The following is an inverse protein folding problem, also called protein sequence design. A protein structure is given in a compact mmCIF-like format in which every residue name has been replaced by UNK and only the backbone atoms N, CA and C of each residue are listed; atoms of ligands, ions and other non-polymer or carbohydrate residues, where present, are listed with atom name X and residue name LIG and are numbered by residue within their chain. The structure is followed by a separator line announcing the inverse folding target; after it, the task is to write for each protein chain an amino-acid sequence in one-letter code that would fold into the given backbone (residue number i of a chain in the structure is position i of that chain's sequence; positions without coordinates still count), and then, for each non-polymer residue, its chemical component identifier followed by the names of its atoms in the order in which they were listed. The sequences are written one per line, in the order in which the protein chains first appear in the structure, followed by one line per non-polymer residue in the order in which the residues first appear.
data_IF_974454098207
#
_entry.id   IF_974454098207
#
_cell.length_a   1.000
_cell.length_b   1.000
_cell.length_c   1.000
_cell.angle_alpha   90.00
_cell.angle_beta   90.00
_cell.angle_gamma   90.00
#
_symmetry.space_group_name_H-M   'P 1'
#
loop_
_entity.id
_entity.type
_entity.pdbx_description
1 polymer ?
#
# COMPACT_ATOMS: atom_id res chain seq x y z
N UNK A 1 14.81 34.41 35.04
CA UNK A 1 14.54 32.62 33.92
C UNK A 1 13.53 33.19 33.57
N UNK A 2 13.08 33.51 32.37
CA UNK A 2 12.09 33.50 31.26
C UNK A 2 11.97 31.97 30.40
N UNK A 3 10.67 31.54 30.88
CA UNK A 3 10.70 29.95 30.19
C UNK A 3 9.83 30.54 28.81
N UNK A 4 10.02 30.49 27.74
CA UNK A 4 10.29 30.38 26.32
C UNK A 4 8.20 30.27 26.06
N UNK A 5 7.63 31.04 25.56
CA UNK A 5 6.48 31.07 25.48
C UNK A 5 6.00 30.94 24.73
N UNK A 6 6.87 30.29 23.51
CA UNK A 6 6.58 29.55 22.21
C UNK A 6 5.72 28.46 22.12
N UNK A 7 4.40 28.47 22.78
CA UNK A 7 3.70 26.96 22.65
C UNK A 7 4.17 26.09 21.22
N UNK A 8 4.91 25.13 20.85
CA UNK A 8 4.83 24.46 19.53
C UNK A 8 3.09 23.68 19.61
N UNK A 9 2.52 23.97 18.87
CA UNK A 9 1.09 23.28 18.35
C UNK A 9 1.64 21.71 17.71
N UNK A 10 1.04 20.82 18.93
CA UNK A 10 1.44 19.32 18.73
C UNK A 10 -0.11 18.47 18.01
N UNK A 11 0.43 18.00 16.44
CA UNK A 11 -0.54 17.39 15.92
C UNK A 11 -1.20 16.49 16.28
N UNK A 12 -2.09 15.73 16.80
CA UNK A 12 -1.98 14.32 17.45
C UNK A 12 -2.54 13.50 15.71
N UNK A 13 -1.72 12.81 15.05
CA UNK A 13 -2.43 12.23 13.58
C UNK A 13 -2.99 10.76 13.85
N UNK A 14 -4.28 10.96 13.57
CA UNK A 14 -5.37 9.98 13.63
C UNK A 14 -6.92 9.70 14.30
N UNK A 15 -7.99 9.87 13.58
CA UNK A 15 -9.35 10.39 13.44
C UNK A 15 -9.79 11.59 13.52
N UNK A 16 -10.77 11.80 12.49
CA UNK A 16 -11.80 12.18 12.29
C UNK A 16 -12.06 13.08 13.89
N UNK A 17 -11.38 14.42 13.92
CA UNK A 17 -11.39 15.29 15.17
C UNK A 17 -12.00 16.42 14.52
N UNK A 18 -13.46 16.82 14.82
CA UNK A 18 -13.96 17.82 14.96
C UNK A 18 -13.25 18.87 15.61
N UNK A 19 -12.76 20.06 15.09
CA UNK A 19 -12.22 20.77 15.63
C UNK A 19 -11.72 21.19 17.08
N UNK A 20 -11.80 20.05 18.00
CA UNK A 20 -11.36 20.42 19.49
C UNK A 20 -9.97 21.14 19.61
N UNK A 21 -11.02 22.84 20.13
CA UNK A 21 -9.30 24.03 20.19
C UNK A 21 -8.31 22.90 21.35
N UNK A 22 -6.76 23.10 20.43
CA UNK A 22 -5.95 22.16 21.47
C UNK A 22 -5.38 22.82 22.35
N UNK A 23 -5.60 22.76 23.63
CA UNK A 23 -5.23 23.09 25.07
C UNK A 23 -3.62 23.13 24.82
N UNK A 24 -3.11 24.34 25.23
CA UNK A 24 -1.66 24.39 25.81
C UNK A 24 -1.23 23.41 26.75
N UNK A 25 -0.42 22.76 26.96
CA UNK A 25 -0.09 22.14 28.22
C UNK A 25 0.85 23.28 29.12
N UNK A 26 -0.15 23.12 30.08
CA UNK A 26 0.46 23.89 31.30
C UNK A 26 1.03 22.62 32.14
N UNK A 27 1.72 23.85 33.48
CA UNK A 27 2.47 23.04 34.80
C UNK A 27 3.53 21.89 34.56
N UNK A 28 3.16 21.40 35.07
CA UNK A 28 4.11 19.57 35.02
C UNK A 28 3.71 18.91 34.25
N UNK A 29 2.85 18.92 33.09
CA UNK A 29 2.79 18.35 31.38
C UNK A 29 3.65 19.24 30.75
N UNK A 30 3.78 20.65 30.79
CA UNK A 30 4.86 21.10 29.90
C UNK A 30 6.19 21.05 29.95
N UNK A 31 6.45 20.87 31.76
CA UNK A 31 7.80 20.62 31.44
C UNK A 31 8.38 19.17 31.09
N UNK A 32 7.51 18.01 31.82
CA UNK A 32 7.59 16.66 31.16
C UNK A 32 7.67 16.67 29.57
N UNK A 33 6.81 17.21 28.66
CA UNK A 33 6.93 17.18 27.38
C UNK A 33 7.89 17.78 26.89
N UNK A 34 8.11 19.14 27.79
CA UNK A 34 9.88 19.89 27.51
C UNK A 34 10.90 18.71 27.50
N UNK A 35 10.94 18.22 28.15
CA UNK A 35 12.11 16.82 28.80
C UNK A 35 12.36 16.14 27.78
N UNK A 36 11.04 15.38 27.80
CA UNK A 36 10.54 14.50 26.53
C UNK A 36 11.49 14.99 25.08
N UNK A 37 11.21 16.38 24.64
CA UNK A 37 11.91 16.24 23.20
C UNK A 37 13.30 16.81 23.76
N UNK A 38 14.07 17.26 24.92
CA UNK A 38 15.01 17.57 24.65
C UNK A 38 16.03 16.21 25.33
N UNK A 39 15.68 15.35 25.74
CA UNK A 39 16.36 14.44 25.78
C UNK A 39 15.82 13.55 24.63
N UNK A 40 15.38 13.38 23.57
CA UNK A 40 15.30 12.90 22.11
C UNK A 40 14.05 12.03 22.39
N UNK A 41 13.73 11.42 23.39
CA UNK A 41 12.61 10.31 23.47
C UNK A 41 11.25 10.47 22.45
N UNK A 42 11.05 12.22 22.97
CA UNK A 42 10.14 12.42 21.59
C UNK A 42 10.58 13.21 20.36
N UNK A 43 10.56 13.01 19.21
CA UNK A 43 11.44 14.09 18.29
C UNK A 43 9.94 14.72 17.84
N UNK A 44 9.69 15.91 17.40
CA UNK A 44 8.71 16.47 16.46
C UNK A 44 8.37 15.60 15.01
N UNK A 45 7.30 15.17 15.12
CA UNK A 45 7.13 14.66 13.54
C UNK A 45 7.37 15.55 13.04
N UNK A 46 8.35 14.86 11.94
CA UNK A 46 9.07 15.71 11.11
C UNK A 46 7.87 16.03 9.28
N UNK A 47 7.59 17.03 9.65
CA UNK A 47 6.77 17.62 8.57
C UNK A 47 6.98 16.64 7.36
N UNK A 48 5.97 15.76 7.20
CA UNK A 48 6.28 15.03 5.64
C UNK A 48 6.46 15.86 4.81
N UNK A 49 6.98 16.31 3.85
CA UNK A 49 7.30 16.96 3.02
C UNK A 49 6.39 16.70 2.01
N UNK A 50 5.08 17.67 1.67
CA UNK A 50 4.53 17.04 0.32
C UNK A 50 4.98 16.27 -0.91
N UNK A 51 4.82 15.17 -1.09
CA UNK A 51 5.26 14.71 -2.61
C UNK A 51 5.16 15.61 -3.61
N UNK A 52 5.82 16.03 -4.37
CA UNK A 52 6.05 17.09 -5.58
C UNK A 52 4.99 16.10 -6.74
N UNK A 53 3.98 17.03 -7.37
CA UNK A 53 3.44 16.86 -8.28
C UNK A 53 3.88 16.20 -9.03
N UNK A 54 4.84 16.14 -9.71
CA UNK A 54 6.00 14.74 -10.66
C UNK A 54 5.80 13.72 -10.34
N UNK A 55 6.03 13.66 -8.93
CA UNK A 55 6.51 12.13 -7.76
C UNK A 55 4.87 11.48 -8.09
N UNK A 56 3.76 12.40 -7.17
CA UNK A 56 2.43 11.43 -6.91
C UNK A 56 2.25 10.74 -7.64
N UNK A 57 2.41 10.34 -8.78
CA UNK A 57 1.69 9.45 -10.34
C UNK A 57 2.32 8.54 -9.37
N UNK A 58 4.14 8.60 -9.74
CA UNK A 58 4.78 7.24 -9.17
C UNK A 58 4.58 6.55 -7.66
N UNK A 59 4.43 7.35 -7.25
CA UNK A 59 3.96 7.00 -5.87
C UNK A 59 2.70 6.21 -5.76
N UNK A 60 1.58 6.82 -6.55
CA UNK A 60 0.62 6.19 -6.22
C UNK A 60 0.52 4.42 -7.16
N UNK A 61 1.90 4.69 -8.34
CA UNK A 61 1.72 3.21 -8.92
C UNK A 61 2.62 2.08 -7.79
N UNK A 62 3.51 2.72 -7.11
CA UNK A 62 3.93 2.33 -5.99
C UNK A 62 3.06 1.42 -5.31
N UNK A 63 2.20 2.32 -4.41
CA UNK A 63 1.16 1.63 -3.73
C UNK A 63 0.15 0.62 -4.42
N UNK A 64 0.02 0.71 -5.52
CA UNK A 64 -0.95 -0.19 -6.27
C UNK A 64 0.10 -1.79 -5.95
N UNK A 65 1.19 -1.73 -6.81
CA UNK A 65 1.74 -2.83 -6.55
C UNK A 65 2.35 -3.34 -5.26
N UNK A 66 2.16 -2.69 -4.18
CA UNK A 66 2.58 -2.95 -2.98
C UNK A 66 0.90 -4.03 -2.47
N UNK A 67 -0.05 -3.25 -3.03
CA UNK A 67 -1.51 -4.22 -2.68
C UNK A 67 -1.47 -5.29 -3.25
N UNK A 68 -1.53 -5.04 -5.05
CA UNK A 68 -0.90 -6.20 -5.98
C UNK A 68 0.11 -7.56 -5.54
N UNK A 69 0.92 -7.27 -4.82
CA UNK A 69 2.12 -7.86 -4.16
C UNK A 69 1.83 -8.59 -3.11
N UNK A 70 1.13 -7.68 -1.80
CA UNK A 70 0.69 -8.35 -0.92
C UNK A 70 -0.98 -9.42 -1.09
N UNK A 71 -1.54 -9.53 -2.25
CA UNK A 71 -2.61 -10.54 -2.81
C UNK A 71 -1.85 -11.74 -3.05
N UNK A 72 -0.73 -11.50 -4.15
CA UNK A 72 -0.07 -12.81 -4.76
C UNK A 72 0.81 -13.50 -3.66
N UNK A 73 1.56 -12.86 -2.42
CA UNK A 73 1.58 -13.40 -1.16
C UNK A 73 0.61 -14.00 -0.29
N UNK A 74 -0.27 -13.67 -0.46
CA UNK A 74 -1.44 -13.73 0.60
C UNK A 74 -1.81 -15.23 0.19
N UNK A 75 -1.91 -15.47 -0.92
CA UNK A 75 -2.77 -16.68 -1.61
C UNK A 75 -1.94 -17.42 -2.72
N UNK A 76 -0.30 -17.04 -2.58
CA UNK A 76 0.72 -18.14 -2.86
C UNK A 76 0.64 -18.31 -4.54
N UNK A 77 0.50 -17.14 -5.00
CA UNK A 77 0.55 -17.35 -6.42
C UNK A 77 1.72 -16.86 -7.58
N UNK A 78 2.16 -18.03 -7.89
CA UNK A 78 3.42 -17.59 -8.77
C UNK A 78 3.32 -17.68 -10.22
N UNK A 79 2.34 -18.26 -10.91
CA UNK A 79 1.93 -18.33 -12.08
C UNK A 79 0.57 -17.74 -12.48
N UNK A 80 0.39 -17.25 -13.92
CA UNK A 80 -1.05 -16.61 -14.45
C UNK A 80 -1.81 -17.84 -14.55
N UNK A 81 -1.64 -18.96 -14.40
CA UNK A 81 -2.99 -20.12 -14.00
C UNK A 81 -3.35 -20.04 -12.95
N UNK A 82 -2.54 -19.97 -11.79
CA UNK A 82 -2.88 -19.92 -10.27
C UNK A 82 -3.79 -18.10 -10.48
N UNK A 83 -3.68 -17.63 -10.54
CA UNK A 83 -4.05 -16.09 -10.92
C UNK A 83 -5.53 -16.40 -11.40
N UNK A 84 -5.53 -16.84 -12.80
CA UNK A 84 -6.89 -16.83 -12.93
C UNK A 84 -8.11 -18.11 -12.36
N UNK A 85 -7.38 -19.09 -12.17
CA UNK A 85 -8.04 -20.00 -11.23
C UNK A 85 -8.71 -19.78 -9.99
N UNK A 86 -8.08 -18.31 -9.25
CA UNK A 86 -8.11 -17.38 -8.15
C UNK A 86 -8.73 -16.82 -8.42
N UNK A 87 -9.48 -15.75 -9.82
CA UNK A 87 -10.36 -15.13 -9.89
C UNK A 87 -11.44 -15.93 -10.25
N UNK A 88 -11.50 -16.99 -10.73
CA UNK A 88 -12.77 -17.42 -11.22
C UNK A 88 -12.82 -18.48 -9.80
N UNK A 89 -12.29 -19.07 -8.84
CA UNK A 89 -13.34 -19.11 -7.59
C UNK A 89 -13.66 -17.83 -6.60
N UNK A 90 -13.04 -17.21 -6.66
CA UNK A 90 -13.38 -15.60 -6.09
C UNK A 90 -15.06 -15.05 -7.03
N UNK A 91 -15.10 -15.47 -8.38
CA UNK A 91 -16.03 -14.97 -8.99
C UNK A 91 -17.39 -15.67 -8.90
N UNK A 92 -16.90 -17.52 -8.85
CA UNK A 92 -17.93 -18.05 -8.33
C UNK A 92 -18.58 -17.80 -7.13
N UNK A 93 -17.44 -17.46 -6.21
CA UNK A 93 -18.26 -17.13 -4.61
C UNK A 93 -18.94 -15.92 -4.38
N UNK A 94 -18.62 -14.78 -5.33
CA UNK A 94 -19.59 -13.50 -5.96
C UNK A 94 -20.71 -13.91 -6.25
N UNK A 95 -20.85 -14.66 -6.91
CA UNK A 95 -22.04 -15.38 -7.56
C UNK A 95 -22.94 -15.92 -6.80
N UNK A 96 -22.95 -16.96 -5.62
CA UNK A 96 -22.93 -17.81 -4.99
C UNK A 96 -23.68 -16.70 -3.94
N UNK A 97 -23.39 -15.80 -3.10
CA UNK A 97 -23.50 -14.70 -2.02
C UNK A 97 -24.46 -13.39 -2.88
N UNK A 98 -24.44 -13.60 -4.26
CA UNK A 98 -25.43 -12.57 -4.82
C UNK A 98 -26.25 -13.30 -5.33
N UNK A 99 -26.87 -14.71 -5.15
CA UNK A 99 -28.00 -15.58 -5.54
C UNK A 99 -28.27 -15.27 -3.99
N UNK A 100 -27.59 -15.66 -3.32
CA UNK A 100 -28.28 -16.08 -1.83
C UNK A 100 -28.68 -14.37 -1.33
N UNK A 101 -28.44 -13.17 -1.31
CA UNK A 101 -28.66 -11.78 -1.44
C UNK A 101 -29.97 -11.90 -2.10
N UNK A 102 -30.28 -12.25 -3.80
CA UNK A 102 -31.81 -12.19 -4.24
C UNK A 102 -32.66 -13.30 -2.94
N UNK A 103 -32.11 -14.14 -2.57
CA UNK A 103 -33.41 -14.95 -1.95
C UNK A 103 -33.79 -14.05 -0.80
N UNK A 104 -32.83 -13.75 -0.13
CA UNK A 104 -33.06 -12.81 1.01
C UNK A 104 -33.54 -11.78 1.12
N UNK A 105 -33.26 -10.59 -0.15
CA UNK A 105 -34.65 -10.02 -0.64
C UNK A 105 -35.99 -10.41 -0.36
N UNK A 106 -36.19 -11.30 -1.09
CA UNK A 106 -37.14 -12.04 -1.70
C UNK A 106 -38.31 -12.38 -0.29
N UNK A 107 -36.96 -13.12 0.55
CA UNK A 107 -38.00 -13.11 1.94
C UNK A 107 -38.34 -12.16 2.99
N UNK A 108 -37.48 -10.78 2.80
CA UNK A 108 -37.62 -9.72 3.33
C UNK A 108 -38.57 -9.23 2.90
N UNK A 109 -39.37 -9.31 1.97
CA UNK A 109 -40.39 -8.40 1.04
C UNK A 109 -41.78 -9.34 1.75
N UNK A 110 -41.67 -10.53 2.72
CA UNK A 110 -42.50 -11.24 2.95
C UNK A 110 -42.66 -10.77 4.75
N UNK A 111 -42.37 -9.82 4.94
CA UNK A 111 -42.07 -9.29 6.54
C UNK A 111 -40.68 -10.65 7.18
N UNK A 112 -40.06 -10.87 6.39
CA UNK A 112 -39.31 -11.58 7.24
C UNK A 112 -37.95 -10.52 7.87
N UNK A 113 -37.65 -11.13 9.07
CA UNK A 113 -36.70 -10.09 9.84
C UNK A 113 -35.06 -10.54 9.42
N UNK A 114 -34.49 -10.46 8.27
CA UNK A 114 -33.26 -11.06 7.42
C UNK A 114 -32.21 -9.67 7.26
N UNK A 115 -32.83 -8.62 7.87
CA UNK A 115 -31.77 -7.22 7.44
C UNK A 115 -30.28 -7.58 7.90
N UNK A 116 -29.87 -8.31 8.94
CA UNK A 116 -28.78 -8.78 9.69
C UNK A 116 -28.19 -9.66 8.80
N UNK A 117 -28.61 -10.92 7.92
CA UNK A 117 -28.09 -11.41 6.89
C UNK A 117 -27.52 -11.10 6.18
N UNK A 118 -28.33 -9.82 5.14
CA UNK A 118 -28.38 -9.30 4.05
C UNK A 118 -27.21 -8.28 4.20
N UNK A 119 -27.21 -7.71 5.69
CA UNK A 119 -25.94 -7.09 6.18
C UNK A 119 -24.26 -7.59 5.74
N UNK A 120 -24.82 -9.16 6.67
CA UNK A 120 -22.81 -10.24 6.50
C UNK A 120 -22.89 -10.43 5.12
N UNK A 121 -23.62 -10.48 4.27
CA UNK A 121 -23.28 -10.83 2.74
C UNK A 121 -23.04 -9.70 2.74
N UNK A 122 -23.27 -8.43 2.31
CA UNK A 122 -22.92 -7.07 1.82
C UNK A 122 -21.37 -6.99 2.28
N UNK A 123 -21.10 -7.63 3.70
CA UNK A 123 -19.47 -7.26 4.31
C UNK A 123 -18.73 -7.96 3.61
N UNK A 124 -19.09 -9.50 3.70
CA UNK A 124 -18.51 -10.44 2.67
C UNK A 124 -18.18 -10.04 1.91
N UNK A 125 -18.67 -9.75 0.79
CA UNK A 125 -18.93 -9.18 -0.91
C UNK A 125 -17.82 -8.24 -0.85
N UNK A 126 -17.76 -6.96 -0.32
CA UNK A 126 -16.68 -6.05 -0.25
C UNK A 126 -15.49 -6.51 -0.47
N UNK A 127 -14.83 -7.72 0.39
CA UNK A 127 -13.34 -8.02 0.26
C UNK A 127 -13.61 -8.61 -1.37
N UNK A 128 -14.22 -9.31 -1.22
CA UNK A 128 -13.93 -10.61 -2.45
C UNK A 128 -14.34 -9.15 -4.02
N UNK A 129 -14.64 -8.67 -4.43
CA UNK A 129 -14.98 -7.60 -5.14
C UNK A 129 -13.73 -6.95 -5.37
N UNK A 130 -13.07 -6.19 -3.73
CA UNK A 130 -12.17 -5.80 -4.48
C UNK A 130 -10.49 -6.89 -4.38
N UNK A 131 -10.38 -8.04 -4.30
CA UNK A 131 -9.67 -9.01 -4.66
C UNK A 131 -9.23 -9.05 -6.13
N UNK A 132 -10.42 -9.47 -6.41
CA UNK A 132 -11.38 -9.50 -8.05
C UNK A 132 -10.80 -8.18 -8.92
N UNK A 133 -10.96 -6.88 -8.13
CA UNK A 133 -10.81 -6.22 -8.88
C UNK A 133 -8.91 -6.09 -9.27
N UNK A 134 -8.41 -6.38 -7.80
CA UNK A 134 -6.62 -6.82 -7.94
C UNK A 134 -6.12 -7.90 -9.30
N UNK A 135 -6.80 -8.70 -9.22
CA UNK A 135 -6.29 -9.59 -9.55
C UNK A 135 -6.67 -9.25 -11.17
N UNK A 136 -7.71 -8.90 -11.67
CA UNK A 136 -8.20 -7.66 -13.32
C UNK A 136 -7.22 -6.51 -13.22
N UNK A 137 -6.25 -6.15 -12.58
CA UNK A 137 -5.74 -5.27 -12.43
C UNK A 137 -3.93 -5.91 -12.45
N UNK A 138 -3.98 -7.05 -11.88
CA UNK A 138 -2.90 -7.45 -12.22
C UNK A 138 -2.16 -8.10 -13.59
N UNK A 139 -3.53 -9.15 -14.02
CA UNK A 139 -4.09 -9.41 -15.22
C UNK A 139 -3.15 -8.39 -16.44
N UNK A 140 -3.79 -7.46 -16.24
CA UNK A 140 -3.65 -6.45 -16.80
C UNK A 140 -2.73 -5.83 -17.60
N UNK A 141 -1.15 -5.56 -15.97
CA UNK A 141 -0.71 -5.10 -15.83
C UNK A 141 0.76 -6.01 -16.03
N UNK A 142 0.71 -7.47 -16.59
CA UNK A 142 1.74 -8.45 -16.44
C UNK A 142 2.30 -8.35 -17.88
N UNK A 143 2.19 -7.53 -18.69
CA UNK A 143 2.55 -7.65 -20.13
C UNK A 143 3.42 -6.52 -20.04
N UNK A 144 3.16 -5.44 -19.38
CA UNK A 144 3.91 -4.01 -19.10
C UNK A 144 5.03 -4.56 -18.14
N UNK A 145 4.46 -5.57 -16.86
CA UNK A 145 5.85 -6.11 -16.36
C UNK A 145 7.17 -6.68 -16.76
N UNK A 146 6.74 -7.86 -17.83
CA UNK A 146 7.24 -8.75 -18.18
C UNK A 146 8.26 -7.42 -19.44
N UNK A 147 7.59 -7.07 -20.18
CA UNK A 147 8.30 -6.03 -20.87
C UNK A 147 9.22 -5.56 -20.55
N UNK A 148 9.11 -4.33 -19.17
CA UNK A 148 10.21 -3.82 -18.33
C UNK A 148 11.48 -4.80 -17.81
N UNK A 149 10.83 -5.92 -17.13
CA UNK A 149 11.80 -6.83 -16.64
C UNK A 149 12.76 -7.49 -17.94
N UNK A 150 12.57 -7.26 -19.32
CA UNK A 150 13.16 -8.28 -20.62
C UNK A 150 13.96 -6.74 -20.64
N UNK A 151 13.91 -5.14 -20.33
CA UNK A 151 14.66 -4.29 -20.97
C UNK A 151 15.88 -4.12 -19.96
N UNK A 152 15.17 -4.12 -18.66
CA UNK A 152 15.90 -4.18 -17.24
C UNK A 152 17.49 -5.23 -17.17
N UNK A 153 16.81 -6.90 -18.12
CA UNK A 153 17.86 -7.80 -17.92
C UNK A 153 18.75 -7.70 -19.15
N UNK A 154 18.69 -7.17 -20.32
CA UNK A 154 19.48 -7.03 -21.57
C UNK A 154 20.29 -5.26 -21.06
N UNK A 155 19.73 -4.26 -20.25
CA UNK A 155 20.35 -3.71 -19.70
C UNK A 155 21.96 -4.03 -19.24
N UNK A 156 20.77 -4.97 -18.27
CA UNK A 156 22.34 -5.76 -16.89
C UNK A 156 23.36 -6.71 -17.35
N UNK A 157 22.42 -7.05 -18.61
CA UNK A 157 23.74 -7.82 -19.79
C UNK A 157 24.66 -7.05 -20.30
N UNK A 158 24.09 -5.92 -20.72
CA UNK A 158 25.24 -4.77 -21.82
C UNK A 158 25.85 -4.26 -20.81
N UNK A 159 25.76 -3.73 -19.17
CA UNK A 159 26.57 -3.53 -18.59
C UNK A 159 27.61 -4.17 -17.72
N UNK A 160 27.40 -5.38 -18.05
CA UNK A 160 28.22 -6.73 -17.53
C UNK A 160 29.46 -7.02 -18.46
N UNK A 161 28.80 -7.15 -20.10
CA UNK A 161 29.75 -6.61 -21.24
C UNK A 161 30.64 -5.70 -21.24
N UNK A 162 30.22 -4.60 -21.29
CA UNK A 162 31.06 -3.66 -20.98
C UNK A 162 32.36 -3.08 -19.64
N UNK A 163 31.60 -3.95 -18.93
CA UNK A 163 32.51 -4.10 -17.58
C UNK A 163 33.40 -5.40 -17.77
N UNK A 164 33.27 -6.22 -18.56
CA UNK A 164 34.22 -7.43 -18.39
C UNK A 164 35.15 -6.88 -19.59
N UNK A 165 34.97 -6.41 -20.76
CA UNK A 165 35.76 -5.38 -21.68
C UNK A 165 36.38 -4.09 -21.49
N UNK A 166 36.02 -3.39 -20.27
CA UNK A 166 37.00 -2.40 -19.66
C UNK A 166 38.27 -3.53 -18.36
N UNK A 167 37.38 -4.31 -17.76
CA UNK A 167 38.69 -5.42 -16.87
C UNK A 167 39.89 -6.02 -18.21
N UNK A 168 39.28 -6.28 -19.16
CA UNK A 168 40.33 -6.63 -19.85
C UNK A 168 41.42 -6.14 -20.97
N UNK A 169 40.77 -4.63 -20.89
CA UNK A 169 41.88 -3.60 -21.23
C UNK A 169 42.70 -3.46 -20.36
N UNK A 170 42.42 -3.48 -19.11
CA UNK A 170 42.90 -2.69 -17.84
C UNK A 170 44.01 -4.23 -17.69
N UNK A 171 43.85 -5.34 -17.92
CA UNK A 171 44.88 -6.15 -17.56
C UNK A 171 45.82 -6.45 -18.59
N UNK A 172 45.52 -6.27 -19.76
CA UNK A 172 46.30 -5.78 -21.10
C UNK A 172 47.24 -4.98 -20.88
N UNK A 173 46.69 -3.63 -20.47
CA UNK A 173 47.68 -2.75 -20.40
C UNK A 173 48.54 -2.97 -18.98
N UNK A 174 48.40 -3.83 -18.18
CA UNK A 174 49.07 -4.19 -16.57
C UNK A 174 50.26 -4.98 -17.35
N UNK A 175 50.01 -6.04 -18.52
CA UNK A 175 51.11 -7.01 -18.86
C UNK A 175 51.97 -6.19 -20.06
N UNK A 176 51.89 -5.09 -20.45
CA UNK A 176 52.84 -4.70 -21.38
C UNK A 176 53.49 -3.38 -21.25
N UNK A 177 53.64 -3.61 -19.30
CA UNK A 177 54.58 -3.26 -18.74
C UNK A 177 55.77 -3.64 -18.43
#
# INVERSE_FOLDING_TARGET
TTWPTQSRRYRVSGGNIHSQKRRKAKGFRALYLYYMYFLGIRRPAKKQKAVPFSVRQEVTKLHRYQRQFRLLQTYRIDTEGQLSMLMDAVQAEIDALTLRRKTLYARQRRGEAVTNEIEAINQALRPLRRNLKLCSQIEADIPRIRGQTQLCREQQCQEQEQGAKRNEKQHHFERGK
#
